data_IF_820875789937
#
_entry.id   IF_820875789937
#
_cell.length_a   1.000
_cell.length_b   1.000
_cell.length_c   1.000
_cell.angle_alpha   90.00
_cell.angle_beta   90.00
_cell.angle_gamma   90.00
#
_symmetry.space_group_name_H-M   'P 1'
#
loop_
_entity.id
_entity.type
_entity.pdbx_description
1 polymer ?
#
# COMPACT_ATOMS: atom_id res chain seq x y z
N UNK A 1 8.59 -16.28 5.09
CA UNK A 1 7.35 -16.85 4.55
C UNK A 1 6.92 -15.30 4.09
N UNK A 2 7.20 -15.50 2.67
CA UNK A 2 6.54 -14.59 1.33
C UNK A 2 5.18 -14.20 2.08
N UNK A 3 4.91 -13.25 2.25
CA UNK A 3 3.20 -13.52 2.01
C UNK A 3 2.08 -13.65 0.78
N UNK A 4 0.66 -13.44 1.02
CA UNK A 4 0.10 -14.09 -0.10
C UNK A 4 0.49 -13.30 -1.16
N UNK A 5 1.18 -12.19 -1.71
CA UNK A 5 0.77 -11.81 -2.60
C UNK A 5 0.31 -10.65 -2.87
N UNK A 6 0.45 -9.37 -3.99
CA UNK A 6 -1.01 -8.53 -3.76
C UNK A 6 -1.34 -8.42 -5.43
N UNK A 7 -2.90 -8.12 -5.61
CA UNK A 7 -2.93 -7.68 -6.65
C UNK A 7 -2.87 -6.62 -6.91
N UNK A 8 -3.17 -6.38 -8.25
CA UNK A 8 -3.10 -4.61 -9.08
C UNK A 8 -4.12 -3.98 -7.92
N UNK A 9 -5.28 -4.36 -7.96
CA UNK A 9 -6.67 -3.94 -7.83
C UNK A 9 -6.49 -3.79 -6.04
N UNK A 10 -6.07 -4.63 -5.48
CA UNK A 10 -5.40 -4.59 -4.17
C UNK A 10 -4.43 -3.09 -4.19
N UNK A 11 -3.47 -3.00 -4.71
CA UNK A 11 -2.38 -1.84 -4.39
C UNK A 11 -2.88 -0.43 -5.29
N UNK A 12 -4.18 -0.75 -5.69
CA UNK A 12 -4.81 0.91 -6.54
C UNK A 12 -5.70 1.18 -4.93
N UNK A 13 -6.54 0.07 -4.37
CA UNK A 13 -6.61 0.38 -3.38
C UNK A 13 -6.18 0.90 -1.48
N UNK A 14 -5.36 -0.13 -1.45
CA UNK A 14 -4.55 0.06 -0.46
C UNK A 14 -3.12 1.76 -0.41
N UNK A 15 -2.86 2.23 -1.93
CA UNK A 15 -2.20 3.06 -2.46
C UNK A 15 -2.75 4.22 -2.71
N UNK A 16 -3.93 4.16 -2.32
CA UNK A 16 -4.89 5.17 -3.11
C UNK A 16 -4.61 5.79 -4.22
N UNK A 17 -3.86 5.25 -5.04
CA UNK A 17 -3.85 5.96 -6.07
C UNK A 17 -4.08 5.25 -7.54
N UNK A 18 -4.12 5.67 -8.80
CA UNK A 18 -4.76 5.17 -10.14
C UNK A 18 -4.13 4.15 -10.72
N UNK A 19 -4.58 2.44 -11.45
CA UNK A 19 -4.39 2.05 -12.42
C UNK A 19 -2.78 2.61 -12.77
N UNK A 20 -3.01 3.55 -13.89
CA UNK A 20 -1.80 4.05 -14.53
C UNK A 20 -0.50 4.29 -13.38
N UNK A 21 -0.65 4.88 -12.61
CA UNK A 21 0.19 5.05 -11.60
C UNK A 21 0.98 3.95 -11.07
N UNK A 22 -0.01 2.80 -10.22
CA UNK A 22 0.47 1.44 -9.57
C UNK A 22 1.13 0.96 -10.53
N UNK A 23 0.55 1.07 -11.91
CA UNK A 23 1.15 -0.10 -13.19
C UNK A 23 2.78 0.67 -13.33
N UNK A 24 2.72 1.84 -13.72
CA UNK A 24 3.94 2.55 -13.80
C UNK A 24 4.98 2.02 -12.59
N UNK A 25 4.23 1.82 -11.40
CA UNK A 25 4.94 1.87 -10.58
C UNK A 25 5.50 0.43 -10.27
N UNK A 26 5.29 -0.38 -10.68
CA UNK A 26 5.01 -1.92 -10.47
C UNK A 26 6.13 -2.29 -11.25
N UNK A 27 5.79 -1.91 -12.86
CA UNK A 27 7.00 -2.10 -14.01
C UNK A 27 8.04 -1.59 -13.55
N UNK A 28 8.72 -0.04 -12.80
CA UNK A 28 10.01 -0.34 -12.77
C UNK A 28 10.06 -0.83 -11.20
N UNK A 29 9.95 -1.11 -10.10
CA UNK A 29 10.10 -2.15 -9.06
C UNK A 29 10.68 -3.55 -9.87
N UNK A 30 9.96 -3.89 -10.76
CA UNK A 30 10.36 -5.32 -11.68
C UNK A 30 11.45 -4.98 -12.22
N UNK A 31 11.37 -4.00 -13.16
CA UNK A 31 12.79 -3.91 -13.91
C UNK A 31 14.21 -3.55 -12.67
N UNK A 32 13.78 -2.85 -11.55
CA UNK A 32 14.90 -2.97 -10.73
C UNK A 32 15.32 -4.76 -9.38
N UNK A 33 14.28 -5.09 -10.15
CA UNK A 33 14.10 -6.28 -9.10
C UNK A 33 13.94 -6.65 -7.99
N UNK A 34 12.81 -5.52 -7.49
CA UNK A 34 12.58 -5.62 -5.93
C UNK A 34 11.44 -6.29 -6.22
N UNK A 35 10.60 -6.65 -6.82
CA UNK A 35 8.91 -7.23 -7.64
C UNK A 35 9.44 -7.75 -8.29
N UNK A 36 8.77 -9.16 -7.95
CA UNK A 36 7.99 -10.10 -8.97
C UNK A 36 6.60 -10.49 -9.24
N UNK A 37 6.17 -10.46 -10.53
CA UNK A 37 4.71 -11.02 -11.16
C UNK A 37 4.57 -12.06 -11.58
N UNK A 38 4.02 -13.16 -10.97
CA UNK A 38 3.37 -14.04 -10.77
C UNK A 38 2.04 -14.38 -11.44
N UNK A 39 1.74 -14.92 -12.64
CA UNK A 39 0.98 -14.76 -13.86
C UNK A 39 -0.20 -16.57 -13.37
N UNK A 40 -1.51 -16.04 -12.79
CA UNK A 40 -2.03 -17.28 -12.12
C UNK A 40 -3.02 -17.30 -12.97
N UNK A 41 -4.25 -18.20 -13.09
CA UNK A 41 -5.38 -18.66 -13.84
C UNK A 41 -5.74 -17.58 -14.50
N UNK A 42 -5.78 -17.35 -16.44
CA UNK A 42 -6.33 -16.10 -16.83
C UNK A 42 -5.87 -15.18 -16.39
N UNK A 43 -6.53 -14.03 -15.84
CA UNK A 43 -5.79 -12.65 -15.71
C UNK A 43 -5.28 -12.08 -14.54
N UNK A 44 -5.37 -13.30 -13.53
CA UNK A 44 -5.02 -13.01 -12.03
C UNK A 44 -3.55 -13.04 -12.33
N UNK A 45 -3.16 -11.75 -11.55
CA UNK A 45 -1.69 -11.24 -11.70
C UNK A 45 -1.55 -11.17 -9.87
N UNK A 46 -0.23 -11.86 -9.56
CA UNK A 46 0.06 -11.98 -8.17
C UNK A 46 1.38 -10.76 -7.95
N UNK A 47 1.51 -10.31 -7.28
CA UNK A 47 2.85 -9.19 -7.28
C UNK A 47 3.62 -9.35 -5.62
N UNK A 48 4.84 -10.17 -5.55
CA UNK A 48 5.71 -10.37 -4.46
C UNK A 48 6.59 -9.53 -4.60
N UNK A 49 7.28 -9.12 -3.14
CA UNK A 49 8.78 -8.48 -3.31
C UNK A 49 9.72 -9.37 -3.18
N UNK A 50 10.67 -9.48 -3.91
CA UNK A 50 12.19 -10.45 -3.84
C UNK A 50 12.42 -10.29 -2.55
N UNK A 51 13.36 -11.45 -2.37
CA UNK A 51 14.60 -11.28 -1.51
C UNK A 51 15.38 -9.69 -1.09
N UNK A 52 15.78 -9.00 -3.09
CA UNK A 52 15.78 -7.95 -2.44
C UNK A 52 15.21 -6.80 -2.41
N UNK A 53 13.85 -6.83 -2.58
CA UNK A 53 12.83 -6.00 -2.56
C UNK A 53 12.26 -6.30 -0.98
N UNK A 54 12.43 -7.40 -0.75
CA UNK A 54 12.25 -7.11 1.20
C UNK A 54 12.85 -6.78 2.15
N UNK A 55 14.59 -6.99 1.60
CA UNK A 55 15.70 -6.28 2.19
C UNK A 55 15.09 -4.82 2.84
N UNK A 56 15.23 -4.07 1.07
CA UNK A 56 14.49 -2.44 0.78
C UNK A 56 13.27 -2.01 2.07
N UNK A 57 12.54 -2.71 1.87
CA UNK A 57 11.65 -2.62 2.78
C UNK A 57 11.79 -2.62 4.52
N UNK A 58 12.89 -3.60 5.00
CA UNK A 58 13.10 -3.51 6.23
C UNK A 58 14.43 -2.47 6.26
N UNK A 59 15.00 -2.22 5.57
CA UNK A 59 16.02 -0.71 5.54
C UNK A 59 14.89 0.67 5.67
N UNK A 60 14.29 0.65 4.81
CA UNK A 60 13.21 1.73 4.44
C UNK A 60 11.82 2.10 5.23
N UNK A 61 10.99 1.47 5.08
CA UNK A 61 9.74 1.20 5.68
C UNK A 61 9.91 0.65 6.90
N UNK A 62 10.75 -0.20 7.47
CA UNK A 62 10.31 -0.80 9.02
C UNK A 62 10.82 0.48 10.11
N UNK A 63 11.83 1.40 9.53
CA UNK A 63 12.16 2.51 10.81
C UNK A 63 10.53 3.17 10.60
N UNK A 64 10.01 3.41 9.81
CA UNK A 64 8.92 4.52 9.65
C UNK A 64 7.77 3.74 10.06
N UNK A 65 7.36 2.65 10.31
CA UNK A 65 6.40 1.48 10.90
C UNK A 65 7.51 2.00 12.19
N UNK A 66 8.19 1.83 12.73
CA UNK A 66 8.24 1.63 14.05
C UNK A 66 8.35 3.39 14.69
N UNK A 67 8.66 4.10 13.98
CA UNK A 67 8.33 5.60 14.17
C UNK A 67 6.74 6.29 14.45
N UNK A 68 6.13 5.46 13.36
CA UNK A 68 4.68 5.65 13.82
C UNK A 68 3.64 4.81 15.21
N UNK A 69 4.51 3.54 15.30
CA UNK A 69 3.76 3.14 16.12
C UNK A 69 4.30 3.55 17.56
N UNK A 70 5.53 4.20 17.77
CA UNK A 70 6.30 5.04 19.11
C UNK A 70 5.14 6.27 19.32
N UNK A 71 5.02 7.26 17.93
CA UNK A 71 3.87 8.10 18.23
C UNK A 71 2.45 7.87 18.81
N UNK A 72 2.15 6.79 18.13
CA UNK A 72 0.91 6.14 18.45
C UNK A 72 0.68 5.58 20.15
N UNK A 73 2.03 5.11 20.78
CA UNK A 73 2.19 4.78 21.98
C UNK A 73 1.96 6.05 22.80
N UNK A 74 2.23 7.29 22.40
CA UNK A 74 1.95 8.80 23.17
C UNK A 74 0.99 8.71 22.97
N UNK A 75 -0.12 8.31 22.74
CA UNK A 75 -1.43 8.58 22.88
C UNK A 75 -2.23 7.53 23.96
N UNK A 76 -3.22 8.09 24.37
CA UNK A 76 -3.94 7.16 25.75
C UNK A 76 -4.55 6.29 25.31
N UNK A 77 -5.01 4.96 25.87
CA UNK A 77 -5.63 4.04 25.60
C UNK A 77 -6.93 4.29 25.40
N UNK A 78 -7.78 4.93 26.18
CA UNK A 78 -9.01 5.43 26.07
C UNK A 78 -9.21 6.52 24.95
N UNK A 79 -8.13 7.10 24.18
CA UNK A 79 -8.13 7.98 23.05
C UNK A 79 -8.03 7.37 21.79
N UNK A 80 -7.23 6.38 22.01
CA UNK A 80 -6.42 5.42 20.85
C UNK A 80 -7.51 5.13 19.71
N UNK A 81 -8.49 4.12 20.18
CA UNK A 81 -9.57 4.30 19.16
C UNK A 81 -10.04 5.10 18.24
N UNK A 82 -10.65 6.53 19.42
CA UNK A 82 -10.84 6.98 18.53
C UNK A 82 -10.46 8.21 16.96
N UNK A 83 -9.18 7.83 17.95
CA UNK A 83 -7.79 8.49 16.78
C UNK A 83 -8.06 7.75 15.60
N UNK A 84 -7.44 6.76 15.85
CA UNK A 84 -7.97 5.51 14.62
C UNK A 84 -9.00 5.62 13.71
N UNK A 85 -10.46 5.51 14.43
CA UNK A 85 -11.27 5.87 13.65
C UNK A 85 -11.43 7.17 12.75
N UNK A 86 -11.11 8.44 13.56
CA UNK A 86 -11.34 9.61 12.93
C UNK A 86 -10.04 9.43 11.68
N UNK A 87 -9.36 8.98 11.76
CA UNK A 87 -7.80 8.74 10.59
C UNK A 87 -8.52 8.08 9.68
N UNK A 88 -9.08 6.91 9.64
CA UNK A 88 -9.70 6.39 9.04
C UNK A 88 -11.12 6.95 8.17
N UNK A 89 -12.05 7.44 8.74
CA UNK A 89 -12.90 8.37 8.29
C UNK A 89 -12.78 9.54 7.60
N UNK A 90 -11.29 9.95 7.73
CA UNK A 90 -10.44 10.97 7.00
C UNK A 90 -10.16 10.56 5.97
N UNK A 91 -9.20 9.67 5.75
CA UNK A 91 -8.82 8.70 4.86
C UNK A 91 -9.69 8.15 3.89
N UNK A 92 -11.09 7.45 4.20
CA UNK A 92 -11.84 7.07 3.02
C UNK A 92 -12.70 8.47 2.17
N UNK A 93 -13.13 9.45 3.35
CA UNK A 93 -13.29 11.10 2.82
C UNK A 93 -12.32 11.16 1.71
N UNK A 94 -11.27 11.56 1.86
CA UNK A 94 -9.99 11.76 0.89
C UNK A 94 -9.91 11.58 -0.04
N UNK A 95 -10.32 10.05 -0.41
CA UNK A 95 -10.18 9.27 -1.14
C UNK A 95 -11.33 9.58 -2.10
N UNK A 96 -12.38 9.34 -1.54
CA UNK A 96 -13.90 9.79 -2.61
C UNK A 96 -13.42 11.22 -2.98
N UNK A 97 -12.83 12.24 -2.29
CA UNK A 97 -11.94 13.43 -2.92
C UNK A 97 -11.52 13.51 -4.03
N UNK A 98 -10.60 12.50 -3.86
CA UNK A 98 -9.71 12.42 -5.01
C UNK A 98 -10.13 11.61 -6.44
N UNK A 99 -10.71 10.70 -6.42
CA UNK A 99 -11.44 10.51 -7.21
C UNK A 99 -12.18 10.95 -7.77
N UNK A 100 -13.18 12.14 -7.28
CA UNK A 100 -13.41 12.99 -7.78
C UNK A 100 -13.07 14.05 -9.06
N UNK A 101 -11.61 14.35 -8.57
CA UNK A 101 -10.81 15.23 -8.91
C UNK A 101 -10.09 14.21 -10.52
N UNK A 102 -9.87 12.84 -10.11
CA UNK A 102 -9.24 11.83 -11.12
C UNK A 102 -10.20 11.79 -12.33
N UNK A 103 -11.68 12.35 -12.23
CA UNK A 103 -12.73 12.02 -13.20
C UNK A 103 -13.17 10.39 -13.39
N UNK A 104 -13.77 10.06 -13.10
CA UNK A 104 -14.54 8.69 -12.93
C UNK A 104 -13.95 8.27 -14.30
N UNK A 105 -13.52 6.78 -13.79
CA UNK A 105 -12.97 5.57 -14.92
C UNK A 105 -12.85 4.74 -14.63
N UNK A 106 -14.51 4.30 -15.29
CA UNK A 106 -14.88 3.15 -15.11
C UNK A 106 -13.84 2.41 -16.26
#
# INVERSE_FOLDING_TARGET
MAGQGCSQKQLCELCFTGKQTVNSSIKKLEGEGLVRIEHGTGRATRIFLTDEGLALADEHIAPVVAAELAALGTVPAERLPRLLRAMGDYADALCAALDRIGGGRA
#
